data_IF_575947762183
#
_entry.id   IF_575947762183
#
_cell.length_a   1.000
_cell.length_b   1.000
_cell.length_c   1.000
_cell.angle_alpha   90.00
_cell.angle_beta   90.00
_cell.angle_gamma   90.00
#
_symmetry.space_group_name_H-M   'P 1'
#
loop_
_entity.id
_entity.type
_entity.pdbx_description
1 polymer ?
#
# COMPACT_ATOMS: atom_id res chain seq x y z
N UNK A 1 -4.38 27.80 11.41
CA UNK A 1 -3.26 28.63 10.54
C UNK A 1 -4.00 28.51 9.00
N UNK A 2 -4.42 27.10 8.53
CA UNK A 2 -5.56 27.12 7.13
C UNK A 2 -7.02 26.84 7.06
N UNK A 3 -7.34 26.51 8.49
CA UNK A 3 -9.26 26.37 8.64
C UNK A 3 -9.18 24.71 8.39
N UNK A 4 -9.93 23.76 9.29
CA UNK A 4 -10.11 22.79 9.29
C UNK A 4 -10.55 22.18 7.95
N UNK A 5 -11.55 22.79 7.40
CA UNK A 5 -12.28 22.44 5.50
C UNK A 5 -11.12 22.95 4.48
N UNK A 6 -9.46 23.43 4.68
CA UNK A 6 -8.75 23.90 3.85
C UNK A 6 -7.92 22.84 3.36
N UNK A 7 -8.06 21.37 4.06
CA UNK A 7 -6.89 20.41 4.22
C UNK A 7 -7.84 18.88 3.54
N UNK A 8 -7.64 18.58 2.05
CA UNK A 8 -8.50 17.84 1.74
C UNK A 8 -7.70 16.40 1.56
N UNK A 9 -6.75 16.48 1.37
CA UNK A 9 -5.66 15.29 1.94
C UNK A 9 -4.15 15.83 1.94
N UNK A 10 -3.46 15.04 3.33
CA UNK A 10 -2.48 15.07 3.12
C UNK A 10 -1.48 14.26 3.14
N UNK A 11 -0.18 14.20 2.48
CA UNK A 11 1.10 12.86 2.60
C UNK A 11 2.37 13.12 2.86
N UNK A 12 2.92 12.43 3.72
CA UNK A 12 4.37 12.57 4.34
C UNK A 12 4.95 11.30 3.90
N UNK A 13 6.00 11.82 3.39
CA UNK A 13 7.10 11.22 2.48
C UNK A 13 8.25 11.04 3.80
N UNK A 14 8.58 9.54 4.38
CA UNK A 14 9.74 9.60 5.49
C UNK A 14 10.76 8.70 4.99
N UNK A 15 12.08 8.85 4.61
CA UNK A 15 13.61 8.17 4.50
C UNK A 15 13.85 7.33 5.79
N UNK A 16 14.13 6.27 5.79
CA UNK A 16 14.47 5.65 7.12
C UNK A 16 15.96 4.57 6.61
N UNK A 17 16.79 4.98 7.25
CA UNK A 17 18.41 3.95 6.91
C UNK A 17 18.25 2.63 8.08
N UNK A 18 18.04 1.67 7.54
CA UNK A 18 17.98 0.55 8.07
C UNK A 18 19.29 -0.18 8.95
N UNK A 19 19.61 0.47 9.84
CA UNK A 19 20.91 0.18 10.24
C UNK A 19 20.62 -0.77 11.15
N UNK A 20 21.32 -2.11 11.21
CA UNK A 20 21.61 -2.68 12.41
C UNK A 20 22.05 -2.81 13.73
N UNK A 21 21.12 -2.92 15.08
CA UNK A 21 22.05 -2.43 15.86
C UNK A 21 22.83 -3.20 16.31
N UNK A 22 22.72 -4.56 16.05
CA UNK A 22 23.96 -5.70 16.51
C UNK A 22 25.20 -5.69 16.12
N UNK A 23 25.43 -5.23 14.43
CA UNK A 23 26.20 -5.37 13.48
C UNK A 23 26.55 -3.97 12.89
N UNK A 24 25.97 -3.02 13.10
CA UNK A 24 26.04 -1.85 12.55
C UNK A 24 25.99 -1.46 10.98
N UNK A 25 25.69 -2.85 10.52
CA UNK A 25 25.55 -2.78 9.09
C UNK A 25 24.11 -2.30 8.25
N UNK A 26 23.87 -1.84 7.37
CA UNK A 26 22.60 -2.14 6.70
C UNK A 26 21.77 -3.47 6.38
N UNK A 27 21.00 -3.58 6.94
CA UNK A 27 20.00 -4.86 6.88
C UNK A 27 18.32 -4.49 6.94
N UNK A 28 17.73 -3.88 5.67
CA UNK A 28 16.32 -3.81 5.88
C UNK A 28 15.54 -5.36 5.94
N UNK A 29 15.93 -6.58 5.91
CA UNK A 29 15.44 -7.83 5.75
C UNK A 29 15.32 -7.97 7.65
N UNK A 30 15.62 -7.75 7.92
CA UNK A 30 15.40 -7.49 9.86
C UNK A 30 14.77 -6.52 10.15
N UNK A 31 14.08 -5.46 9.60
CA UNK A 31 12.75 -4.54 10.05
C UNK A 31 12.01 -4.97 9.14
N UNK A 32 11.95 -5.05 7.86
CA UNK A 32 10.58 -5.73 6.99
C UNK A 32 10.49 -6.22 5.83
N UNK A 33 11.47 -7.22 6.71
CA UNK A 33 11.10 -8.99 5.82
C UNK A 33 10.46 -9.55 6.16
N UNK A 34 9.66 -9.55 5.59
CA UNK A 34 8.19 -10.80 5.30
C UNK A 34 6.97 -10.57 5.61
N UNK A 35 5.88 -10.84 5.59
CA UNK A 35 4.60 -10.52 5.71
C UNK A 35 4.43 -10.99 7.15
N UNK A 36 4.64 -11.10 8.06
CA UNK A 36 4.70 -11.14 9.61
C UNK A 36 5.10 -9.93 10.30
N UNK A 37 6.23 -9.37 9.84
CA UNK A 37 6.88 -8.26 10.04
C UNK A 37 6.33 -7.05 10.08
N UNK A 38 5.70 -6.85 8.08
CA UNK A 38 4.98 -5.48 7.86
C UNK A 38 3.72 -5.81 8.43
N UNK A 39 3.10 -6.56 8.92
CA UNK A 39 1.66 -7.10 9.35
C UNK A 39 1.80 -6.62 10.92
N UNK A 40 2.42 -6.79 11.53
CA UNK A 40 2.74 -6.50 12.95
C UNK A 40 3.17 -4.90 13.01
N UNK A 41 4.01 -4.34 12.11
CA UNK A 41 4.54 -2.96 11.79
C UNK A 41 3.16 -1.79 11.51
N UNK A 42 2.08 -2.60 10.88
CA UNK A 42 0.96 -1.74 10.21
C UNK A 42 -0.03 -1.67 11.58
N UNK A 43 0.23 -2.76 12.53
CA UNK A 43 -1.05 -2.91 13.71
C UNK A 43 -0.16 -1.89 14.87
N UNK A 44 1.14 -2.21 15.11
CA UNK A 44 1.96 -1.18 15.80
C UNK A 44 1.93 0.50 15.85
N UNK A 45 1.43 0.90 14.38
CA UNK A 45 1.29 2.14 13.80
C UNK A 45 -0.01 2.67 13.73
N UNK A 46 -1.31 1.86 13.61
CA UNK A 46 -2.13 2.20 14.08
C UNK A 46 -3.02 2.55 15.24
N UNK A 47 -1.87 1.65 16.43
CA UNK A 47 -2.05 1.68 17.55
C UNK A 47 -1.37 2.86 18.31
N UNK A 48 -0.23 3.12 17.84
CA UNK A 48 0.53 4.00 18.61
C UNK A 48 0.25 6.04 17.72
N UNK A 49 -0.20 5.45 16.33
CA UNK A 49 -0.27 7.12 15.65
C UNK A 49 -1.17 7.09 15.37
N UNK A 50 -2.02 5.97 15.15
CA UNK A 50 -3.63 6.16 14.62
C UNK A 50 -4.95 6.30 15.45
N UNK A 51 -4.58 5.56 16.23
CA UNK A 51 -5.56 5.58 17.76
C UNK A 51 -5.95 7.11 17.81
N UNK A 52 -5.06 7.70 18.31
CA UNK A 52 -5.22 9.20 19.25
C UNK A 52 -5.65 9.94 18.48
N UNK A 53 -5.50 9.39 16.82
CA UNK A 53 -6.36 10.87 15.87
C UNK A 53 -7.46 10.31 15.35
N UNK A 54 -8.14 8.95 15.60
CA UNK A 54 -9.61 8.41 15.23
C UNK A 54 -9.11 7.87 14.10
N UNK A 55 -7.52 7.42 13.37
CA UNK A 55 -7.22 6.51 12.72
C UNK A 55 -7.57 5.18 12.54
N UNK A 56 -8.09 4.24 12.53
CA UNK A 56 -8.04 2.61 12.42
C UNK A 56 -7.38 2.13 11.48
N UNK A 57 -6.99 0.90 12.14
CA UNK A 57 -5.79 -0.20 11.13
C UNK A 57 -6.91 -0.78 9.66
N UNK A 58 -6.23 -0.30 8.43
CA UNK A 58 -6.50 -1.18 7.22
C UNK A 58 -6.92 -2.83 7.75
N UNK A 59 -7.39 -3.57 6.98
CA UNK A 59 -8.03 -4.85 6.97
C UNK A 59 -6.68 -5.69 6.91
N UNK A 60 -6.82 -6.76 7.93
CA UNK A 60 -5.75 -7.44 8.46
C UNK A 60 -5.50 -8.65 6.79
N UNK A 61 -4.33 -8.96 6.64
CA UNK A 61 -4.37 -9.83 5.77
C UNK A 61 -4.98 -9.62 4.14
N UNK A 62 -5.27 -7.57 4.04
CA UNK A 62 -6.01 -7.30 2.61
C UNK A 62 -5.02 -7.99 1.52
N UNK A 63 -6.16 -8.55 0.43
CA UNK A 63 -5.53 -8.76 -0.53
C UNK A 63 -5.35 -7.53 -1.67
N UNK A 64 -5.87 -6.25 -1.47
CA UNK A 64 -5.41 -4.83 -2.13
C UNK A 64 -4.15 -5.42 -3.12
N UNK A 65 -4.01 -5.13 -4.11
CA UNK A 65 -2.45 -4.65 -4.51
C UNK A 65 -2.37 -3.29 -4.87
N UNK A 66 -1.13 -3.02 -4.68
CA UNK A 66 -0.41 -1.47 -5.08
C UNK A 66 -0.65 -1.07 -6.21
N UNK A 67 -1.37 0.50 -6.32
CA UNK A 67 -1.59 0.82 -7.88
C UNK A 67 -0.68 2.12 -7.84
N UNK A 68 0.14 2.23 -8.90
CA UNK A 68 1.09 3.20 -9.38
C UNK A 68 0.11 4.47 -9.45
N UNK A 69 0.61 5.66 -8.44
CA UNK A 69 -0.75 7.15 -8.50
C UNK A 69 -0.80 7.59 -9.81
N UNK A 70 0.02 7.74 -10.33
CA UNK A 70 0.03 8.66 -12.20
C UNK A 70 -0.93 8.13 -13.07
N UNK A 71 -1.12 6.49 -12.58
CA UNK A 71 -2.16 5.94 -13.95
C UNK A 71 -3.69 6.43 -13.42
N UNK A 72 -3.80 6.54 -12.16
CA UNK A 72 -5.07 6.96 -11.33
C UNK A 72 -5.49 7.81 -11.71
N UNK A 73 -4.96 8.84 -11.02
CA UNK A 73 -5.68 10.34 -11.43
C UNK A 73 -5.89 10.75 -13.38
N UNK A 74 -4.77 10.46 -13.77
CA UNK A 74 -4.77 11.06 -15.49
C UNK A 74 -6.11 10.54 -16.06
N UNK A 75 -6.51 9.53 -15.95
CA UNK A 75 -7.94 8.17 -16.08
C UNK A 75 -9.07 8.91 -15.59
N UNK A 76 -9.49 9.26 -14.21
CA UNK A 76 -10.62 9.50 -14.07
C UNK A 76 -11.39 11.19 -14.66
N UNK A 77 -10.43 12.17 -15.02
CA UNK A 77 -10.70 13.29 -15.16
C UNK A 77 -10.99 13.54 -16.72
N UNK A 78 -11.24 12.54 -17.57
CA UNK A 78 -11.23 12.47 -19.23
C UNK A 78 -12.02 11.42 -19.56
N UNK A 79 -12.74 11.68 -20.20
CA UNK A 79 -14.10 10.97 -21.66
C UNK A 79 -13.24 10.49 -22.97
N UNK A 80 -13.86 9.20 -22.24
CA UNK A 80 -13.28 8.01 -23.86
C UNK A 80 -13.36 9.11 -24.98
N UNK A 81 -12.07 9.39 -25.81
CA UNK A 81 -12.39 9.83 -26.77
C UNK A 81 -12.74 9.17 -28.11
N UNK A 82 -14.21 9.89 -28.98
CA UNK A 82 -14.69 9.21 -29.89
C UNK A 82 -13.91 8.57 -30.77
N UNK A 83 -14.01 7.37 -32.10
CA UNK A 83 -13.42 6.71 -32.76
C UNK A 83 -13.10 7.88 -33.95
N UNK A 84 -11.45 7.68 -34.11
CA UNK A 84 -11.04 8.44 -34.83
C UNK A 84 -10.97 7.76 -36.55
N UNK A 85 -11.38 8.33 -37.36
CA UNK A 85 -11.81 8.10 -38.90
C UNK A 85 -10.58 8.23 -39.59
N UNK A 86 -9.53 7.51 -40.20
CA UNK A 86 -8.81 7.44 -41.10
C UNK A 86 -9.28 7.82 -42.45
N UNK A 87 -8.60 8.75 -43.36
CA UNK A 87 -8.92 8.92 -44.75
C UNK A 87 -7.76 8.37 -45.36
N UNK A 88 -8.11 8.90 -46.72
CA UNK A 88 -7.08 8.29 -48.29
C UNK A 88 -5.85 9.44 -47.66
N UNK A 89 -6.15 10.48 -47.44
CA UNK A 89 -5.51 11.52 -47.33
C UNK A 89 -3.95 11.55 -46.10
N UNK A 90 -4.98 10.79 -44.94
CA UNK A 90 -3.90 10.55 -43.78
C UNK A 90 -2.98 9.44 -44.17
N UNK A 91 -3.22 8.53 -45.41
CA UNK A 91 -2.54 7.60 -45.40
C UNK A 91 -1.34 7.61 -46.90
N UNK A 92 -1.62 9.13 -47.29
CA UNK A 92 -0.69 9.69 -48.43
C UNK A 92 0.86 10.15 -47.51
N UNK A 93 1.55 9.98 -48.71
CA UNK A 93 3.13 10.69 -48.23
C UNK A 93 3.25 12.07 -47.79
N UNK A 94 3.72 12.28 -47.00
CA UNK A 94 3.68 13.89 -46.40
C UNK A 94 5.24 14.77 -47.12
N UNK A 95 5.42 15.50 -47.78
CA UNK A 95 6.67 16.32 -48.15
C UNK A 95 6.99 16.77 -46.54
N UNK A 96 8.48 15.94 -46.39
CA UNK A 96 9.53 16.44 -44.82
C UNK A 96 10.50 17.50 -45.23
N UNK A 97 10.27 17.56 -46.68
CA UNK A 97 11.31 19.21 -46.79
C UNK A 97 11.31 19.35 -48.35
N UNK A 98 10.71 20.93 -48.41
CA UNK A 98 11.06 21.28 -49.68
C UNK A 98 12.19 21.94 -49.86
N UNK A 99 12.65 21.40 -51.09
CA UNK A 99 14.31 21.95 -51.36
C UNK A 99 13.90 22.57 -52.51
N UNK A 100 15.15 23.37 -53.12
CA UNK A 100 15.19 24.46 -54.27
C UNK A 100 14.78 23.38 -55.70
N UNK A 101 15.57 21.61 -55.48
CA UNK A 101 15.93 21.04 -56.67
C UNK A 101 14.88 19.95 -56.58
N UNK A 102 14.92 19.01 -54.92
CA UNK A 102 14.31 17.93 -54.83
C UNK A 102 13.13 18.00 -53.59
N UNK A 103 12.27 17.84 -53.26
CA UNK A 103 11.54 17.47 -52.35
C UNK A 103 11.39 16.19 -51.87
N UNK A 104 12.20 16.18 -50.55
CA UNK A 104 11.99 14.98 -50.08
C UNK A 104 10.44 14.56 -49.20
N UNK A 105 10.41 13.40 -49.60
CA UNK A 105 8.52 12.79 -49.29
C UNK A 105 9.10 11.48 -47.93
N UNK A 106 7.88 11.30 -47.32
CA UNK A 106 8.00 10.30 -46.22
C UNK A 106 8.11 8.89 -47.18
N UNK A 107 8.75 7.97 -46.97
CA UNK A 107 8.60 7.02 -47.14
C UNK A 107 7.38 5.81 -46.63
N UNK A 108 6.95 4.48 -47.08
CA UNK A 108 5.97 3.52 -46.44
C UNK A 108 6.11 3.71 -44.92
N UNK A 109 7.59 3.77 -44.29
CA UNK A 109 8.06 2.92 -42.76
C UNK A 109 7.26 4.41 -42.00
N UNK A 110 7.57 5.40 -42.95
CA UNK A 110 7.76 7.01 -42.19
C UNK A 110 6.01 7.39 -41.93
N UNK A 111 5.52 7.12 -43.14
CA UNK A 111 3.98 6.75 -43.41
C UNK A 111 3.07 6.23 -42.08
N UNK A 112 3.68 4.95 -41.69
CA UNK A 112 3.39 4.07 -41.16
C UNK A 112 3.63 4.11 -39.18
N UNK A 113 4.64 5.10 -39.19
CA UNK A 113 5.00 5.04 -38.11
C UNK A 113 4.37 6.68 -37.61
N UNK A 114 4.19 7.63 -38.60
CA UNK A 114 3.31 8.88 -38.01
C UNK A 114 2.02 8.26 -37.71
N UNK A 115 1.28 7.59 -38.97
CA UNK A 115 -0.31 6.83 -38.19
C UNK A 115 -0.41 6.72 -36.88
N UNK A 116 0.35 5.01 -36.79
CA UNK A 116 0.66 4.78 -35.35
C UNK A 116 0.73 5.07 -34.93
N UNK A 117 1.65 6.74 -34.36
CA UNK A 117 1.66 7.48 -33.41
C UNK A 117 0.60 8.38 -33.33
N UNK A 118 -0.04 8.73 -34.37
CA UNK A 118 -1.23 9.16 -34.28
C UNK A 118 -2.38 8.57 -33.73
N UNK A 119 -2.61 7.91 -33.85
CA UNK A 119 -3.79 6.63 -33.74
C UNK A 119 -3.37 6.43 -31.76
N UNK A 120 -2.24 6.09 -31.93
CA UNK A 120 -1.81 5.72 -30.64
C UNK A 120 -2.05 7.26 -29.49
N UNK A 121 -1.42 8.06 -29.62
CA UNK A 121 -2.05 9.69 -29.58
C UNK A 121 -3.43 9.44 -28.92
N UNK A 122 -4.33 9.58 -29.97
CA UNK A 122 -5.41 9.29 -29.90
C UNK A 122 -6.29 8.54 -29.01
N UNK A 123 -5.65 7.56 -28.67
CA UNK A 123 -6.38 6.38 -27.57
C UNK A 123 -6.05 6.01 -26.27
N UNK A 124 -4.86 7.08 -26.34
CA UNK A 124 -3.86 6.80 -25.19
C UNK A 124 -4.99 7.09 -23.86
N UNK A 125 -6.05 8.17 -23.76
CA UNK A 125 -6.69 8.35 -23.01
C UNK A 125 -7.60 6.99 -22.42
N UNK A 126 -8.26 5.99 -23.62
CA UNK A 126 -8.75 5.49 -23.52
C UNK A 126 -8.45 4.19 -22.89
N UNK A 127 -6.83 4.24 -23.02
CA UNK A 127 -6.19 2.88 -22.62
C UNK A 127 -5.58 2.98 -21.26
N UNK A 128 -5.83 4.06 -20.80
CA UNK A 128 -5.45 4.79 -19.14
C UNK A 128 -6.81 4.49 -18.84
N UNK A 129 -7.44 5.01 -19.11
CA UNK A 129 -9.04 4.35 -18.49
C UNK A 129 -9.66 2.91 -18.32
N UNK A 130 -9.19 2.24 -19.21
CA UNK A 130 -9.42 0.90 -19.54
C UNK A 130 -8.44 0.19 -18.22
N UNK A 131 -7.21 1.33 -17.94
CA UNK A 131 -6.48 0.14 -17.58
C UNK A 131 -7.12 0.41 -15.83
N UNK A 132 -7.31 1.67 -15.40
CA UNK A 132 -7.74 2.09 -14.41
C UNK A 132 -9.28 1.04 -14.03
N UNK A 133 -9.78 1.22 -15.00
CA UNK A 133 -11.47 0.35 -14.26
C UNK A 133 -11.00 -1.07 -14.69
N UNK A 134 -9.84 -1.52 -14.97
CA UNK A 134 -9.09 -2.76 -14.88
C UNK A 134 -8.39 -3.08 -13.59
N UNK A 135 -7.74 -1.96 -12.76
CA UNK A 135 -7.18 -2.23 -11.42
C UNK A 135 -8.75 -1.97 -10.72
N UNK A 136 -9.21 -1.26 -10.59
CA UNK A 136 -10.42 -1.03 -9.73
C UNK A 136 -11.42 -2.52 -9.78
N UNK A 137 -11.72 -3.06 -10.96
CA UNK A 137 -12.00 -4.71 -10.74
C UNK A 137 -11.86 -5.67 -9.89
N UNK A 138 -10.10 -5.10 -10.36
CA UNK A 138 -9.26 -6.21 -9.68
C UNK A 138 -9.32 -5.78 -8.14
N UNK A 139 -9.35 -4.60 -7.67
CA UNK A 139 -9.35 -4.28 -5.99
C UNK A 139 -10.57 -4.77 -5.82
N UNK A 140 -11.34 -4.66 -6.28
CA UNK A 140 -12.79 -4.62 -5.56
C UNK A 140 -13.20 -6.33 -5.28
N UNK A 141 -12.51 -7.19 -6.49
CA UNK A 141 -12.65 -8.96 -6.40
C UNK A 141 -11.42 -8.91 -4.93
N UNK A 142 -10.56 -8.59 -4.81
CA UNK A 142 -9.92 -8.38 -3.72
C UNK A 142 -10.43 -8.55 -2.57
N UNK A 143 -10.86 -6.83 -2.16
CA UNK A 143 -11.83 -6.33 -1.23
C UNK A 143 -12.95 -7.28 -1.09
N UNK A 144 -13.71 -8.12 -1.72
CA UNK A 144 -14.21 -9.35 -1.42
C UNK A 144 -14.54 -10.52 -1.59
N UNK A 145 -12.72 -10.81 -1.51
CA UNK A 145 -11.79 -11.67 -1.18
C UNK A 145 -11.58 -11.71 0.22
N UNK A 146 -11.11 -10.85 1.25
CA UNK A 146 -10.59 -10.13 2.20
C UNK A 146 -11.98 -10.16 2.99
N UNK A 147 -13.23 -9.81 2.49
CA UNK A 147 -14.44 -9.72 3.23
C UNK A 147 -15.07 -10.99 3.78
N UNK A 148 -14.68 -12.27 2.24
CA UNK A 148 -15.12 -13.31 2.61
C UNK A 148 -14.31 -14.16 4.05
N UNK A 149 -12.69 -13.55 3.66
CA UNK A 149 -12.23 -14.05 4.93
C UNK A 149 -11.85 -13.61 6.29
N UNK A 150 -13.04 -12.26 6.54
CA UNK A 150 -13.46 -12.06 7.45
C UNK A 150 -14.41 -12.97 8.26
N UNK A 151 -15.62 -12.69 7.39
CA UNK A 151 -16.84 -13.29 7.67
C UNK A 151 -16.49 -15.00 8.10
N UNK A 152 -16.02 -15.50 7.11
CA UNK A 152 -15.47 -17.14 7.90
C UNK A 152 -14.88 -17.00 9.49
N UNK A 153 -13.74 -16.17 9.14
CA UNK A 153 -13.25 -16.20 10.84
C UNK A 153 -14.48 -15.90 11.95
N UNK A 154 -15.31 -14.75 11.85
CA UNK A 154 -16.19 -14.12 12.44
C UNK A 154 -17.56 -15.32 12.36
N UNK A 155 -17.59 -16.39 11.76
CA UNK A 155 -18.57 -17.06 11.27
C UNK A 155 -18.79 -17.98 12.56
N UNK A 156 -17.64 -18.58 13.18
CA UNK A 156 -18.34 -19.10 14.77
C UNK A 156 -18.68 -17.96 15.93
N UNK A 157 -18.18 -16.94 16.32
CA UNK A 157 -18.65 -16.09 16.96
C UNK A 157 -19.93 -15.25 16.45
N UNK A 158 -20.49 -15.36 15.34
CA UNK A 158 -21.48 -14.77 14.98
C UNK A 158 -22.72 -15.86 15.77
N UNK A 159 -21.98 -17.27 15.26
CA UNK A 159 -23.06 -18.02 15.24
C UNK A 159 -23.39 -18.22 16.96
N UNK A 160 -22.49 -18.31 17.85
CA UNK A 160 -22.90 -18.42 19.27
C UNK A 160 -23.07 -17.36 19.94
N UNK A 161 -23.51 -16.31 18.93
CA UNK A 161 -23.73 -14.77 19.20
C UNK A 161 -25.70 -14.83 19.36
N UNK A 162 -25.80 -15.69 18.05
CA UNK A 162 -27.01 -15.53 17.44
C UNK A 162 -27.46 -17.02 18.47
N UNK A 163 -27.37 -17.50 18.93
CA UNK A 163 -28.15 -19.09 19.61
C UNK A 163 -27.94 -18.08 21.22
N UNK A 164 -27.71 -17.23 21.65
CA UNK A 164 -28.01 -16.86 22.51
C UNK A 164 -28.92 -15.25 22.66
N UNK A 165 -30.00 -15.35 23.78
CA UNK A 165 -30.49 -14.71 23.98
C UNK A 165 -30.43 -13.20 23.74
N UNK A 166 -31.20 -12.01 23.25
CA UNK A 166 -30.60 -10.75 22.84
C UNK A 166 -29.98 -10.18 24.12
N UNK A 167 -31.16 -10.59 25.41
CA UNK A 167 -31.05 -9.41 26.56
C UNK A 167 -29.40 -10.45 27.45
N UNK A 168 -28.42 -11.40 26.83
CA UNK A 168 -27.65 -11.68 27.08
C UNK A 168 -26.34 -11.23 26.69
N UNK A 169 -26.40 -10.95 24.91
CA UNK A 169 -25.64 -10.54 24.16
C UNK A 169 -24.87 -9.60 24.47
N UNK A 170 -24.91 -8.53 25.20
CA UNK A 170 -24.15 -7.47 25.75
C UNK A 170 -23.34 -8.17 26.56
N UNK A 171 -23.64 -8.74 27.77
CA UNK A 171 -23.05 -9.37 28.98
C UNK A 171 -21.78 -10.10 28.23
N UNK A 172 -22.45 -10.77 27.55
CA UNK A 172 -21.01 -11.59 26.76
C UNK A 172 -20.49 -11.03 26.12
N UNK A 173 -20.74 -10.11 25.58
CA UNK A 173 -19.76 -8.80 24.75
C UNK A 173 -18.97 -8.06 25.42
N UNK A 174 -19.26 -7.63 26.58
CA UNK A 174 -18.99 -7.40 28.22
C UNK A 174 -17.83 -8.16 28.38
N UNK A 175 -17.95 -9.23 28.86
CA UNK A 175 -17.04 -10.14 28.89
C UNK A 175 -15.96 -10.87 28.15
N UNK A 176 -16.00 -10.80 26.88
CA UNK A 176 -14.86 -10.72 26.26
C UNK A 176 -14.40 -9.70 25.81
N UNK A 177 -14.80 -8.59 26.14
CA UNK A 177 -13.94 -7.25 25.75
C UNK A 177 -12.89 -6.90 27.15
N UNK A 178 -13.55 -7.52 28.31
CA UNK A 178 -12.39 -7.62 29.38
C UNK A 178 -11.87 -8.53 29.19
N UNK A 179 -11.87 -9.68 29.13
CA UNK A 179 -10.49 -10.68 28.57
C UNK A 179 -9.69 -10.14 27.88
N UNK A 180 -9.95 -9.23 26.80
CA UNK A 180 -8.94 -9.04 25.69
C UNK A 180 -8.32 -7.66 26.60
N UNK A 181 -8.68 -7.22 27.57
CA UNK A 181 -7.95 -6.36 27.84
C UNK A 181 -6.99 -6.66 28.68
N UNK A 182 -7.29 -7.59 29.62
CA UNK A 182 -6.54 -8.68 30.45
C UNK A 182 -5.34 -9.29 29.74
N UNK A 183 -6.10 -9.78 28.86
CA UNK A 183 -4.55 -10.41 27.59
C UNK A 183 -3.93 -9.81 26.78
N UNK A 184 -4.51 -8.49 26.78
CA UNK A 184 -3.32 -7.44 26.58
C UNK A 184 -2.45 -7.25 27.16
N UNK A 185 -2.73 -6.37 28.35
CA UNK A 185 -2.13 -6.02 29.60
C UNK A 185 -0.69 -7.13 30.09
N UNK A 186 -1.36 -8.27 30.08
CA UNK A 186 -0.17 -9.78 30.66
C UNK A 186 0.74 -9.44 29.30
N UNK A 187 0.53 -9.18 27.79
CA UNK A 187 0.94 -8.69 26.60
C UNK A 187 2.38 -8.33 27.27
N UNK A 188 1.65 -6.92 27.30
CA UNK A 188 2.72 -5.44 27.54
C UNK A 188 3.35 -5.75 28.61
N UNK A 189 2.61 -6.58 29.93
CA UNK A 189 3.78 -6.56 31.23
C UNK A 189 5.10 -7.65 30.55
N UNK A 190 4.75 -8.84 30.07
CA UNK A 190 5.75 -9.80 29.64
C UNK A 190 6.75 -8.87 28.60
N UNK A 191 6.45 -8.13 27.85
CA UNK A 191 7.46 -7.53 26.78
C UNK A 191 8.28 -6.36 27.24
N UNK A 192 7.65 -5.62 28.34
CA UNK A 192 8.50 -4.67 29.13
C UNK A 192 9.82 -6.02 30.27
N UNK A 193 9.17 -7.06 30.95
CA UNK A 193 10.15 -7.81 31.64
C UNK A 193 10.84 -8.34 30.83
N UNK A 194 10.61 -8.91 29.42
CA UNK A 194 11.64 -9.50 28.48
C UNK A 194 12.83 -8.34 28.06
N UNK A 195 11.80 -7.31 27.50
CA UNK A 195 13.33 -6.06 27.40
C UNK A 195 14.16 -5.57 29.00
N UNK A 196 13.56 -5.62 30.07
CA UNK A 196 14.52 -5.62 31.52
C UNK A 196 15.30 -6.86 31.12
N UNK A 197 15.31 -8.17 31.09
CA UNK A 197 16.27 -8.72 31.34
C UNK A 197 16.91 -8.91 29.99
N UNK A 198 16.83 -8.17 28.68
CA UNK A 198 17.60 -8.40 27.54
C UNK A 198 18.59 -7.29 27.98
N UNK A 199 18.08 -6.36 28.87
CA UNK A 199 19.06 -4.76 28.88
C UNK A 199 20.01 -5.77 29.76
N UNK A 200 20.05 -6.55 31.16
CA UNK A 200 20.50 -6.74 32.56
C UNK A 200 21.59 -7.72 31.47
N UNK A 201 21.03 -8.54 30.45
CA UNK A 201 21.86 -9.22 29.78
C UNK A 201 23.07 -8.40 28.96
N UNK A 202 22.78 -7.48 28.38
CA UNK A 202 23.58 -6.51 27.70
C UNK A 202 24.50 -6.18 28.29
N UNK A 203 24.10 -5.89 29.62
CA UNK A 203 24.38 -4.99 30.59
C UNK A 203 26.02 -5.56 30.96
N UNK A 204 25.38 -6.87 31.84
CA UNK A 204 26.61 -7.95 31.98
C UNK A 204 27.76 -8.45 30.65
N UNK A 205 26.68 -8.87 29.54
CA UNK A 205 28.01 -8.99 28.57
C UNK A 205 29.47 -7.66 28.31
N UNK A 206 28.45 -6.33 28.30
CA UNK A 206 29.90 -5.07 28.21
C UNK A 206 30.70 -5.01 29.47
N UNK A 207 30.12 -5.26 30.68
CA UNK A 207 31.01 -5.13 32.12
C UNK A 207 32.16 -6.58 31.75
N UNK A 208 31.49 -7.54 31.38
CA UNK A 208 32.75 -8.56 31.47
C UNK A 208 33.80 -8.73 29.81
N UNK A 209 33.28 -7.94 28.89
CA UNK A 209 34.42 -7.17 28.42
C UNK A 209 35.68 -5.88 28.67
N UNK A 210 35.05 -4.80 29.25
CA UNK A 210 35.29 -4.32 29.61
C UNK A 210 36.42 -4.93 31.04
N UNK A 211 35.79 -5.87 31.68
CA UNK A 211 37.16 -6.42 32.27
C UNK A 211 38.37 -7.11 31.49
N UNK A 212 37.94 -7.77 30.87
CA UNK A 212 39.10 -8.65 29.83
C UNK A 212 40.27 -7.22 29.08
N UNK A 213 39.54 -6.23 28.29
CA UNK A 213 40.73 -4.81 28.08
C UNK A 213 41.41 -4.47 28.95
N UNK A 214 41.65 -4.55 30.41
CA UNK A 214 42.10 -3.49 31.72
C UNK A 214 43.37 -4.77 31.93
N UNK A 215 43.69 -5.57 31.24
CA UNK A 215 44.23 -6.83 31.52
C UNK A 215 45.61 -7.35 30.39
N UNK A 216 45.86 -6.01 30.12
CA UNK A 216 47.20 -6.01 29.19
C UNK A 216 47.93 -4.41 29.54
#
# INVERSE_FOLDING_TARGET
>A
RHGKDNVIAANLSAYVVPKDPDTGRLNCRRFLGGAKALNEMQTDFARVVGRPVGLERGIEGSKATHTKLKTYYGALERDAPEHKNLTAADLAPQVLKKGIILSAKENPEQVAKRISQTIQQHYDPAIQSATVARTATRQAKADRESLKQLQTRLGPFVKVLRDIPTQYREKVIEGCVKLAQQLRQKLQDQAIEAQRERAREIGRNRSRENSRGRGR
#
